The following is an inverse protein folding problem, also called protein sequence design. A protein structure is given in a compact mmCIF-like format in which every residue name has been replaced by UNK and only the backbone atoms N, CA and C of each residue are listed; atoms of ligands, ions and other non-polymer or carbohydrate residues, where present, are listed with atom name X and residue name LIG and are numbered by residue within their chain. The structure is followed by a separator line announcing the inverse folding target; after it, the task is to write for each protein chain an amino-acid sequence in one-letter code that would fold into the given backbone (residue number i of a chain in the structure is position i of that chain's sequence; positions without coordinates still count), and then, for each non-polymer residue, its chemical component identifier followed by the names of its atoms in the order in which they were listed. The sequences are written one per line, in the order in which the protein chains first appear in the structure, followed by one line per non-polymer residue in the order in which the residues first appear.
data_IF_195217080255
#
_entry.id   IF_195217080255
#
_cell.length_a   1.000
_cell.length_b   1.000
_cell.length_c   1.000
_cell.angle_alpha   90.00
_cell.angle_beta   90.00
_cell.angle_gamma   90.00
#
_symmetry.space_group_name_H-M   'P 1'
#
loop_
_entity.id
_entity.type
_entity.pdbx_description
1 polymer ?
#
# COMPACT_ATOMS: atom_id res chain seq x y z
N UNK A 1 -22.07 -17.85 -13.21
CA UNK A 1 -22.48 -16.75 -12.77
C UNK A 1 -21.21 -16.07 -12.15
N UNK A 2 -20.38 -14.67 -12.59
CA UNK A 2 -19.00 -14.33 -11.82
C UNK A 2 -19.28 -14.00 -10.49
N UNK A 3 -19.19 -14.41 -9.41
CA UNK A 3 -19.12 -13.45 -7.65
C UNK A 3 -19.15 -12.11 -8.05
N UNK A 4 -20.23 -11.68 -7.73
CA UNK A 4 -20.21 -9.78 -7.69
C UNK A 4 -19.17 -9.24 -6.77
N UNK A 5 -19.19 -10.02 -5.60
CA UNK A 5 -18.05 -9.72 -4.20
C UNK A 5 -16.91 -9.63 -4.76
N UNK A 6 -16.45 -10.92 -5.46
CA UNK A 6 -14.80 -11.21 -6.22
C UNK A 6 -14.78 -10.16 -7.22
N UNK A 7 -15.95 -9.50 -8.04
CA UNK A 7 -15.38 -8.92 -8.99
C UNK A 7 -15.41 -7.30 -8.60
N UNK A 8 -15.78 -7.22 -7.19
CA UNK A 8 -15.71 -6.18 -6.72
C UNK A 8 -14.69 -5.41 -6.15
N UNK A 9 -13.67 -6.62 -5.36
CA UNK A 9 -12.56 -6.71 -5.22
C UNK A 9 -11.64 -6.54 -6.45
N UNK A 10 -11.43 -7.42 -7.08
CA UNK A 10 -10.64 -7.13 -8.47
C UNK A 10 -10.71 -5.75 -8.54
N UNK A 11 -12.04 -5.06 -8.91
CA UNK A 11 -11.86 -3.79 -9.29
C UNK A 11 -11.33 -2.69 -8.76
N UNK A 12 -11.15 -3.01 -7.52
CA UNK A 12 -10.89 -2.10 -6.31
C UNK A 12 -9.23 -2.60 -6.17
N UNK A 13 -8.52 -3.59 -6.73
CA UNK A 13 -7.36 -3.43 -6.28
C UNK A 13 -6.52 -3.38 -7.62
N UNK A 14 -7.61 -3.27 -8.97
CA UNK A 14 -6.58 -2.80 -10.33
C UNK A 14 -6.83 -1.15 -10.17
N UNK A 15 -7.89 -0.44 -9.26
CA UNK A 15 -7.87 0.68 -9.08
C UNK A 15 -6.62 1.28 -8.93
N UNK A 16 -6.44 0.75 -7.86
CA UNK A 16 -4.98 1.25 -6.83
C UNK A 16 -4.13 0.96 -7.81
N UNK A 17 -3.59 -0.16 -8.20
CA UNK A 17 -2.28 -0.54 -8.87
C UNK A 17 -2.23 0.51 -9.94
N UNK A 18 -3.47 1.18 -11.13
CA UNK A 18 -3.61 1.96 -11.84
C UNK A 18 -3.57 3.93 -11.83
N UNK A 19 -3.64 3.70 -10.43
CA UNK A 19 -3.57 5.09 -9.48
C UNK A 19 -1.95 4.74 -8.85
N UNK A 20 -1.15 3.78 -8.70
CA UNK A 20 0.14 3.84 -8.01
C UNK A 20 0.93 3.76 -8.83
N UNK A 21 0.88 3.46 -9.83
CA UNK A 21 1.48 3.46 -11.67
C UNK A 21 1.51 4.97 -12.10
N UNK A 22 0.30 5.65 -12.38
CA UNK A 22 0.09 6.82 -13.00
C UNK A 22 1.03 8.08 -12.05
N UNK A 23 0.55 7.73 -10.72
CA UNK A 23 1.14 8.88 -9.43
C UNK A 23 2.58 8.77 -9.58
N UNK A 24 2.84 7.56 -9.79
CA UNK A 24 4.43 7.47 -9.90
C UNK A 24 5.44 7.63 -10.96
N UNK A 25 4.71 7.62 -12.09
CA UNK A 25 5.30 7.98 -13.18
C UNK A 25 5.54 6.63 -14.31
N UNK A 26 4.93 5.43 -14.27
CA UNK A 26 5.73 4.20 -14.19
C UNK A 26 5.15 4.06 -15.56
N UNK A 27 3.77 4.57 -16.31
CA UNK A 27 3.34 4.29 -17.35
C UNK A 27 3.16 5.34 -18.12
N UNK A 28 2.84 5.49 -19.28
CA UNK A 28 2.11 6.33 -20.33
C UNK A 28 0.44 7.18 -20.02
N UNK A 29 0.27 8.00 -21.05
CA UNK A 29 -0.80 8.73 -21.07
C UNK A 29 -2.26 7.50 -21.49
N UNK A 30 -1.43 6.06 -21.56
CA UNK A 30 -2.87 5.14 -22.02
C UNK A 30 -2.46 3.93 -21.18
N UNK A 31 -1.75 3.61 -20.04
CA UNK A 31 -1.10 3.14 -18.62
C UNK A 31 -0.79 2.03 -19.37
N UNK A 32 0.15 2.17 -20.66
CA UNK A 32 1.21 1.43 -20.46
C UNK A 32 2.51 1.81 -20.14
N UNK A 33 3.19 0.53 -19.24
CA UNK A 33 4.50 0.44 -19.12
C UNK A 33 5.45 1.06 -19.60
N UNK A 34 6.43 2.37 -19.37
CA UNK A 34 8.14 2.69 -19.95
C UNK A 34 8.48 1.33 -19.86
N UNK A 35 9.09 0.69 -19.25
CA UNK A 35 9.83 -0.24 -18.84
C UNK A 35 9.18 -1.58 -18.41
N UNK A 36 8.30 -2.64 -19.05
CA UNK A 36 7.46 -3.79 -18.38
C UNK A 36 8.07 -4.74 -17.58
N UNK A 37 9.79 -4.69 -17.38
CA UNK A 37 10.70 -5.66 -16.83
C UNK A 37 11.25 -4.42 -15.47
N UNK A 38 10.48 -3.57 -15.24
CA UNK A 38 11.09 -2.58 -14.31
C UNK A 38 10.47 -3.25 -12.72
N UNK A 39 11.30 -3.51 -12.24
CA UNK A 39 10.84 -4.34 -10.57
C UNK A 39 9.61 -3.60 -9.64
N UNK A 40 10.21 -2.17 -10.22
CA UNK A 40 9.56 -1.26 -9.41
C UNK A 40 7.92 -0.92 -9.76
N UNK A 41 7.64 -1.87 -10.88
CA UNK A 41 6.32 -1.27 -11.54
C UNK A 41 5.82 -1.82 -10.43
N UNK A 42 3.94 -1.37 -9.99
CA UNK A 42 3.35 -1.78 -9.14
C UNK A 42 2.13 -2.88 -10.11
N UNK A 43 2.38 -4.32 -9.35
CA UNK A 43 1.61 -5.21 -10.02
C UNK A 43 0.77 -5.95 -9.23
N UNK A 44 -0.55 -6.56 -9.71
CA UNK A 44 -1.04 -7.59 -9.47
C UNK A 44 -0.34 -9.03 -8.95
N UNK A 45 -0.89 -9.33 -7.81
CA UNK A 45 0.07 -10.79 -7.76
C UNK A 45 -0.53 -11.66 -8.90
N UNK A 46 -0.12 -12.52 -9.42
CA UNK A 46 -0.32 -13.88 -9.95
C UNK A 46 -0.67 -14.41 -8.70
N UNK A 47 -2.25 -15.26 -8.81
CA UNK A 47 -2.30 -16.60 -7.97
C UNK A 47 -1.71 -17.63 -8.10
N UNK A 48 -0.05 -17.66 -7.88
CA UNK A 48 0.92 -18.97 -8.03
C UNK A 48 0.81 -19.63 -6.76
N UNK A 49 0.90 -20.99 -6.87
CA UNK A 49 0.83 -21.83 -5.64
C UNK A 49 -0.10 -21.86 -4.38
N UNK A 50 0.59 -22.46 -3.41
CA UNK A 50 -0.08 -22.71 -2.27
C UNK A 50 -0.20 -21.34 -0.85
N UNK A 51 0.87 -20.40 -0.78
CA UNK A 51 0.64 -19.23 -0.04
C UNK A 51 0.58 -17.85 -0.96
N UNK A 52 -0.01 -17.78 0.01
CA UNK A 52 -0.23 -15.84 -0.76
C UNK A 52 0.57 -15.27 -0.20
N UNK A 53 0.61 -14.37 -1.11
CA UNK A 53 1.58 -13.12 -1.86
C UNK A 53 0.88 -12.07 -1.22
N UNK A 54 -0.10 -11.77 -1.42
CA UNK A 54 -0.75 -10.66 -1.20
C UNK A 54 -1.55 -9.80 -2.50
N UNK A 55 -2.27 -9.10 -2.31
CA UNK A 55 -2.82 -8.26 -3.81
C UNK A 55 -2.30 -7.76 -4.77
N UNK A 56 -1.27 -6.85 -4.12
CA UNK A 56 -0.52 -5.99 -5.32
C UNK A 56 0.98 -5.49 -4.68
N UNK A 57 1.55 -5.91 -5.28
CA UNK A 57 3.26 -5.83 -5.15
C UNK A 57 3.20 -4.48 -5.83
N UNK A 58 4.34 -3.24 -4.40
CA UNK A 58 4.32 -2.43 -4.82
C UNK A 58 5.86 -1.97 -3.82
N UNK A 59 7.04 -1.97 -4.47
CA UNK A 59 8.41 -2.59 -4.06
C UNK A 59 8.64 -1.05 -2.98
N UNK A 60 9.16 -1.00 -2.17
CA UNK A 60 9.46 -2.46 -0.95
C UNK A 60 7.92 -2.93 -0.43
N UNK A 61 7.13 -2.62 -0.74
CA UNK A 61 5.28 -3.50 -0.17
C UNK A 61 4.59 -4.00 -0.62
N UNK A 62 4.04 -4.77 0.02
CA UNK A 62 2.60 -5.74 -0.52
C UNK A 62 1.79 -5.08 0.50
N UNK A 63 0.50 -4.65 -0.75
CA UNK A 63 -1.08 -4.23 -0.78
C UNK A 63 -1.69 -5.09 -0.05
N UNK A 64 -2.47 -5.29 0.83
CA UNK A 64 -3.74 -5.87 0.95
C UNK A 64 -4.77 -5.42 1.00
N UNK A 65 -5.72 -5.74 -0.18
CA UNK A 65 -6.68 -4.65 -0.09
C UNK A 65 -7.88 -5.27 -0.15
N UNK A 66 -8.78 -3.89 0.22
CA UNK A 66 -10.14 -4.38 0.97
C UNK A 66 -11.68 -3.40 0.44
N UNK A 67 -12.39 -3.97 -0.18
CA UNK A 67 -13.67 -3.31 -0.57
C UNK A 67 -14.88 -3.76 0.19
N UNK A 68 -14.53 -3.35 1.83
CA UNK A 68 -15.72 -4.09 2.60
C UNK A 68 -16.47 -2.89 3.64
N UNK A 69 -17.69 -3.07 4.29
CA UNK A 69 -18.11 -1.71 4.96
C UNK A 69 -17.84 -1.76 6.14
N UNK A 70 -17.31 -2.84 6.77
CA UNK A 70 -16.92 -2.85 8.18
C UNK A 70 -15.55 -3.10 8.17
N UNK A 71 -14.77 -1.96 8.96
CA UNK A 71 -13.13 -2.55 8.62
C UNK A 71 -12.37 -3.34 10.12
N UNK A 72 -12.23 -4.55 9.48
CA UNK A 72 -10.92 -5.42 10.82
C UNK A 72 -9.54 -5.01 10.31
N UNK A 73 -8.83 -4.25 10.40
CA UNK A 73 -7.89 -3.17 10.25
C UNK A 73 -6.68 -4.24 10.99
N UNK A 74 -6.75 -4.60 12.21
CA UNK A 74 -5.91 -5.40 13.13
C UNK A 74 -5.53 -6.58 12.27
N UNK A 75 -6.98 -7.35 12.15
CA UNK A 75 -7.01 -8.62 11.41
C UNK A 75 -5.67 -8.78 9.92
N UNK A 76 -6.58 -7.66 9.30
CA UNK A 76 -5.89 -7.41 7.86
C UNK A 76 -4.38 -7.08 7.99
N UNK A 77 -3.89 -6.07 8.82
CA UNK A 77 -2.58 -5.69 9.34
C UNK A 77 -2.01 -7.55 9.13
N UNK A 78 -2.21 -8.39 10.05
CA UNK A 78 -1.65 -9.72 10.68
C UNK A 78 -1.39 -10.16 9.45
N UNK A 79 -2.51 -10.19 8.57
CA UNK A 79 -2.60 -11.31 7.44
C UNK A 79 -1.28 -10.47 6.38
N UNK A 80 -1.85 -9.43 6.09
CA UNK A 80 -0.70 -8.70 5.00
C UNK A 80 0.86 -8.76 5.43
N UNK A 81 0.88 -8.65 6.64
CA UNK A 81 2.41 -9.02 7.55
C UNK A 81 2.94 -10.41 7.25
N UNK A 82 2.37 -11.37 7.22
CA UNK A 82 2.52 -12.72 6.51
C UNK A 82 2.72 -12.80 4.92
N UNK A 83 1.42 -12.37 4.36
CA UNK A 83 2.07 -12.45 2.98
C UNK A 83 3.02 -11.84 2.57
N UNK A 84 3.31 -10.35 3.12
CA UNK A 84 4.80 -9.52 2.97
C UNK A 84 6.02 -10.74 3.24
N UNK A 85 5.91 -11.48 4.03
CA UNK A 85 7.07 -12.95 4.36
C UNK A 85 6.95 -13.74 3.45
N UNK A 86 6.05 -13.74 2.41
CA UNK A 86 5.80 -14.89 2.15
C UNK A 86 6.35 -14.66 0.54
N UNK A 87 6.23 -13.27 0.58
CA UNK A 87 6.61 -12.25 -0.72
C UNK A 87 7.95 -12.36 -0.50
N UNK A 88 8.80 -12.25 0.08
CA UNK A 88 9.78 -11.67 0.68
C UNK A 88 10.40 -9.93 0.45
N UNK A 89 9.06 -9.52 0.88
CA UNK A 89 8.96 -7.95 1.20
C UNK A 89 9.46 -7.95 1.97
N UNK A 90 9.79 -6.48 2.74
CA UNK A 90 9.62 -6.00 4.52
C UNK A 90 8.58 -5.55 4.71
N UNK A 91 7.64 -5.45 4.04
CA UNK A 91 6.66 -4.73 4.30
C UNK A 91 5.34 -5.26 4.15
N UNK A 92 4.11 -4.96 4.79
CA UNK A 92 2.78 -5.31 4.45
C UNK A 92 1.72 -4.43 4.97
N UNK A 93 0.99 -3.76 4.21
CA UNK A 93 0.00 -2.95 4.62
C UNK A 93 -1.26 -3.56 3.90
N UNK A 94 -2.56 -2.31 4.17
CA UNK A 94 -3.82 -2.86 4.05
C UNK A 94 -4.45 -2.02 3.13
N UNK A 95 -4.73 -1.77 1.90
CA UNK A 95 -5.33 -0.40 1.34
C UNK A 95 -7.00 -0.62 1.31
N UNK A 96 -7.49 -0.28 2.61
CA UNK A 96 -9.07 0.24 2.64
C UNK A 96 -10.16 0.78 1.79
N UNK A 97 -11.11 0.68 1.11
CA UNK A 97 -11.71 1.63 0.02
C UNK A 97 -12.80 2.22 0.85
N UNK A 98 -12.27 3.53 1.01
CA UNK A 98 -13.26 5.28 1.08
C UNK A 98 -15.10 4.69 0.49
N UNK A 99 -15.60 4.59 1.20
CA UNK A 99 -17.04 4.68 0.26
C UNK A 99 -17.47 5.57 -0.20
N UNK A 100 -17.92 5.59 -1.63
CA UNK A 100 -18.23 6.43 -2.41
C UNK A 100 -17.09 7.79 -3.01
N UNK A 101 -15.67 7.77 -2.29
CA UNK A 101 -14.63 8.76 -2.51
C UNK A 101 -13.87 8.31 -3.95
N UNK A 102 -13.07 8.96 -4.29
CA UNK A 102 -12.08 8.46 -5.58
C UNK A 102 -10.64 7.67 -4.25
N UNK A 103 -10.23 6.99 -5.48
CA UNK A 103 -9.66 6.36 -5.30
C UNK A 103 -8.06 6.41 -4.16
N UNK A 104 -7.87 7.74 -4.82
CA UNK A 104 -6.81 8.49 -3.84
C UNK A 104 -6.89 8.78 -1.86
N UNK A 105 -8.48 8.56 -1.81
CA UNK A 105 -9.14 8.57 -0.56
C UNK A 105 -9.45 7.12 0.22
N UNK A 106 -8.56 6.73 -1.31
CA UNK A 106 -8.70 4.89 -0.10
C UNK A 106 -7.77 5.06 1.63
N UNK A 107 -7.86 4.25 2.49
CA UNK A 107 -7.10 4.95 3.50
C UNK A 107 -5.98 3.39 3.56
N UNK A 108 -4.52 3.77 3.50
CA UNK A 108 -3.73 2.57 3.96
C UNK A 108 -3.28 2.52 5.20
N UNK A 109 -3.20 1.45 5.54
CA UNK A 109 -3.14 0.92 6.99
C UNK A 109 -2.18 0.37 7.21
N UNK A 110 -0.91 0.83 8.17
CA UNK A 110 0.12 0.11 8.74
C UNK A 110 0.41 -0.63 10.22
N UNK A 111 0.99 -1.35 10.44
CA UNK A 111 0.68 -1.93 12.06
C UNK A 111 2.13 -0.86 12.39
N UNK A 112 1.84 -0.42 13.55
CA UNK A 112 3.46 0.54 13.93
C UNK A 112 4.23 0.27 14.33
N UNK A 113 4.97 -1.29 14.28
CA UNK A 113 6.11 -1.80 13.57
C UNK A 113 6.48 -1.76 12.17
N UNK A 114 5.40 -1.58 11.23
CA UNK A 114 5.78 -1.11 9.97
C UNK A 114 5.79 0.19 9.41
N UNK A 115 5.32 0.81 10.06
CA UNK A 115 4.87 2.82 10.36
C UNK A 115 6.36 3.05 10.82
N UNK A 116 7.08 2.54 12.05
CA UNK A 116 7.97 2.82 12.70
C UNK A 116 9.52 2.35 12.10
N UNK A 117 9.11 1.32 11.25
CA UNK A 117 10.46 0.46 10.57
C UNK A 117 10.49 1.88 9.15
N UNK A 118 9.33 2.16 8.00
CA UNK A 118 9.55 2.73 7.50
C UNK A 118 9.97 4.58 7.22
N UNK A 119 9.27 5.02 8.69
CA UNK A 119 9.95 6.21 9.12
C UNK A 119 11.54 6.27 9.64
N UNK A 120 11.55 5.17 10.39
CA UNK A 120 13.18 5.48 10.21
C UNK A 120 14.32 4.84 8.92
N UNK A 121 13.61 4.17 8.25
CA UNK A 121 14.36 3.99 6.84
C UNK A 121 14.74 5.20 6.14
N UNK A 122 13.38 6.21 6.16
CA UNK A 122 13.75 7.51 5.29
C UNK A 122 13.54 8.81 6.79
N UNK A 123 14.53 8.02 7.83
CA UNK A 123 15.41 9.14 8.74
C UNK A 123 14.37 10.40 9.33
N UNK A 124 12.81 9.95 9.10
CA UNK A 124 12.15 10.95 9.54
C UNK A 124 11.62 10.54 11.33
N UNK A 125 11.27 11.87 11.95
CA UNK A 125 10.48 11.16 13.67
C UNK A 125 9.17 11.55 13.51
N UNK A 126 8.43 10.96 13.98
CA UNK A 126 7.07 10.57 14.33
C UNK A 126 6.02 11.67 13.78
N UNK A 127 6.87 12.67 14.38
CA UNK A 127 6.19 14.38 14.00
C UNK A 127 6.29 14.60 12.22
N UNK A 128 7.66 14.70 12.11
CA UNK A 128 7.80 14.89 10.53
C UNK A 128 7.12 13.87 9.59
N UNK A 129 7.05 12.71 9.89
CA UNK A 129 6.51 11.58 9.39
C UNK A 129 4.48 12.36 9.17
N UNK A 130 3.95 12.62 10.03
CA UNK A 130 2.90 12.78 10.37
C UNK A 130 2.38 14.37 9.42
N UNK A 131 3.48 15.22 9.43
CA UNK A 131 3.39 16.42 8.73
C UNK A 131 3.69 16.19 7.28
N UNK A 132 4.14 15.32 6.37
CA UNK A 132 4.60 15.13 5.08
C UNK A 132 3.47 14.59 5.04
N UNK A 133 2.73 13.52 5.64
CA UNK A 133 1.89 11.84 4.91
C UNK A 133 0.64 12.53 5.76
N UNK A 134 0.16 13.27 6.61
CA UNK A 134 -0.84 13.00 7.14
C UNK A 134 -1.44 12.25 7.77
N UNK A 135 -0.33 11.41 8.33
CA UNK A 135 -0.75 10.15 9.28
C UNK A 135 -1.39 10.48 10.53
N UNK A 136 -2.44 9.56 10.43
CA UNK A 136 -3.29 9.12 12.04
C UNK A 136 -2.95 8.48 12.52
N UNK A 137 -2.67 8.32 14.04
CA UNK A 137 -2.76 7.34 14.70
C UNK A 137 -4.06 6.64 15.95
N UNK A 138 -4.57 5.26 15.21
CA UNK A 138 -5.60 4.62 16.29
C UNK A 138 -4.96 3.62 17.15
N UNK A 139 -5.32 4.28 18.36
CA UNK A 139 -5.24 3.19 19.56
C UNK A 139 -6.33 2.57 20.26
N UNK A 140 -6.40 1.30 20.31
CA UNK A 140 -7.37 0.26 20.97
C UNK A 140 -7.42 -0.61 21.97
N UNK A 141 -7.28 0.04 22.91
CA UNK A 141 -6.86 -0.43 24.19
C UNK A 141 -5.53 -0.35 24.55
N UNK A 142 -5.17 -1.06 25.26
CA UNK A 142 -3.49 -1.43 26.33
C UNK A 142 -2.56 -2.35 24.82
N UNK A 143 -3.12 -3.67 24.20
CA UNK A 143 -2.72 -4.71 23.67
C UNK A 143 -2.27 -2.81 22.27
N UNK A 144 -1.27 -3.09 22.13
CA UNK A 144 -0.22 -2.42 21.27
C UNK A 144 -0.46 -2.87 19.83
N UNK A 145 -0.79 -4.03 19.68
CA UNK A 145 -0.65 -5.38 18.81
C UNK A 145 -2.30 -4.74 17.65
N UNK A 146 -3.18 -4.01 18.70
CA UNK A 146 -4.37 -3.30 17.67
C UNK A 146 -4.19 -1.81 17.73
N UNK A 147 -2.99 -1.32 17.72
CA UNK A 147 -2.92 -0.38 17.36
C UNK A 147 -2.74 0.16 15.86
N UNK A 148 -3.23 1.20 14.95
CA UNK A 148 -2.22 1.22 13.38
C UNK A 148 -1.90 2.16 13.29
N UNK A 149 -1.42 2.90 12.30
CA UNK A 149 -1.55 4.15 11.68
C UNK A 149 -2.19 4.12 10.33
N UNK A 150 -2.82 5.14 9.88
CA UNK A 150 -3.17 5.43 8.64
C UNK A 150 -2.80 6.51 7.72
N UNK A 151 -3.13 6.85 6.66
CA UNK A 151 -3.22 7.56 5.63
C UNK A 151 -3.71 7.71 4.35
N UNK A 152 -3.82 8.75 3.56
CA UNK A 152 -5.12 8.34 2.25
C UNK A 152 -4.01 7.46 1.34
N UNK A 153 -3.99 7.22 0.39
CA UNK A 153 -3.56 6.40 -0.87
C UNK A 153 -2.62 7.53 -2.05
N UNK A 154 -3.25 8.15 -1.88
CA UNK A 154 -2.78 9.84 -2.09
C UNK A 154 -1.11 10.18 -1.16
N UNK A 155 -1.51 10.37 -0.19
CA UNK A 155 -0.27 10.27 1.21
C UNK A 155 0.93 9.37 1.20
N UNK A 156 0.26 7.97 0.68
CA UNK A 156 1.17 6.85 0.61
C UNK A 156 1.99 6.85 -0.67
N UNK A 157 1.08 7.21 -1.75
CA UNK A 157 1.85 7.05 -2.93
C UNK A 157 3.11 8.03 -3.00
N UNK A 158 2.98 9.25 -2.14
CA UNK A 158 4.32 10.17 -1.73
C UNK A 158 5.36 9.68 -1.25
N UNK A 159 4.81 8.96 -0.22
CA UNK A 159 5.17 8.37 0.69
C UNK A 159 6.19 6.88 0.06
N UNK A 160 5.62 6.27 -0.78
CA UNK A 160 6.50 5.17 -1.39
C UNK A 160 7.29 5.92 -2.75
N UNK A 161 6.79 6.87 -3.56
CA UNK A 161 7.77 7.25 -4.05
C UNK A 161 9.15 8.07 -3.58
N UNK A 162 9.25 8.73 -2.14
CA UNK A 162 9.71 8.98 -1.65
C UNK A 162 11.62 8.06 -0.85
N UNK A 163 10.40 6.87 -0.58
CA UNK A 163 10.96 5.98 -0.12
C UNK A 163 12.22 5.27 -1.60
N UNK A 164 11.08 5.18 -2.30
CA UNK A 164 12.18 4.72 -3.81
C UNK A 164 13.47 5.92 -4.06
N UNK A 165 13.25 6.94 -4.08
CA UNK A 165 14.17 7.76 -4.44
C UNK A 165 15.50 7.77 -3.32
N UNK A 166 15.04 8.02 -2.24
CA UNK A 166 16.03 7.74 -1.13
C UNK A 166 16.93 6.35 -1.35
N UNK A 167 16.54 4.89 -1.68
CA UNK A 167 17.02 4.16 -1.45
C UNK A 167 17.10 3.17 -2.55
N UNK A 168 17.06 3.79 -4.09
CA UNK A 168 17.33 3.63 -5.65
C UNK A 168 18.62 4.28 -6.25
N UNK A 169 18.88 5.27 -5.62
CA UNK A 169 20.24 6.18 -5.88
C UNK A 169 19.74 6.35 -7.49
N UNK A 170 18.97 7.33 -7.78
CA UNK A 170 18.06 7.64 -9.03
C UNK A 170 16.83 8.76 -8.96
N UNK A 171 17.08 9.80 -9.47
CA UNK A 171 15.90 10.61 -9.00
C UNK A 171 14.54 10.83 -9.44
N UNK A 172 13.49 11.41 -8.74
CA UNK A 172 12.46 12.20 -8.92
C UNK A 172 11.07 11.69 -9.75
N UNK A 173 10.62 11.64 -9.42
CA UNK A 173 9.27 11.94 -10.23
C UNK A 173 8.85 13.36 -9.67
N UNK A 174 8.40 14.10 -11.30
CA UNK A 174 8.16 15.42 -11.66
C UNK A 174 6.34 15.35 -10.50
N UNK A 175 6.26 16.76 -9.93
CA UNK A 175 4.98 16.70 -9.39
C UNK A 175 4.12 17.89 -9.97
#
# INVERSE_FOLDING_TARGET
MANPNKARGTAWESSVRDFLNRFLGLVDEHGSFWDPYDGLNVRRAAQEGARDVGDIHAAPFILECKDVKNPAVPTWLRQATVEAGHAGFPYGVVVHKTRRAPVSSGRVHFSVATWTRVRLALGHTSRTMAELYGCTATVRGLDTGRWYVSMSLLDFAALLGDYRTRHAGVPRAVR
#
